data_IF_392261925142
#
_entry.id   IF_392261925142
#
_cell.length_a   1.000
_cell.length_b   1.000
_cell.length_c   1.000
_cell.angle_alpha   90.00
_cell.angle_beta   90.00
_cell.angle_gamma   90.00
#
_symmetry.space_group_name_H-M   'P 1'
#
loop_
_entity.id
_entity.type
_entity.pdbx_description
1 polymer ?
#
# COMPACT_ATOMS: atom_id res chain seq x y z
N UNK A 1 2.10 -19.69 3.57
CA UNK A 1 1.37 -19.74 4.90
C UNK A 1 0.66 -18.29 4.98
N UNK A 2 -1.05 -18.21 5.46
CA UNK A 2 -1.35 -17.06 6.57
C UNK A 2 -0.64 -16.68 7.21
N UNK A 3 -0.72 -15.28 7.91
CA UNK A 3 0.57 -15.04 9.19
C UNK A 3 -0.37 -15.30 10.37
N UNK A 4 -1.25 -16.34 10.17
CA UNK A 4 -2.10 -17.00 11.13
C UNK A 4 -2.32 -18.22 11.01
N UNK A 5 -1.89 -18.89 10.26
CA UNK A 5 -1.63 -20.34 9.48
C UNK A 5 -3.21 -21.02 9.92
N UNK A 6 -4.16 -20.62 9.30
CA UNK A 6 -5.54 -21.49 9.10
C UNK A 6 -5.51 -20.98 7.73
N UNK A 7 -6.14 -22.85 7.55
CA UNK A 7 -6.75 -22.60 5.79
C UNK A 7 -8.22 -21.83 5.50
N UNK A 8 -8.64 -20.76 5.43
CA UNK A 8 -9.31 -20.38 4.79
C UNK A 8 -10.04 -20.99 3.62
N UNK A 9 -11.01 -21.41 3.39
CA UNK A 9 -11.45 -22.22 2.25
C UNK A 9 -11.69 -21.55 0.81
N UNK A 10 -12.56 -21.22 -0.28
CA UNK A 10 -12.98 -20.07 -0.83
C UNK A 10 -12.45 -19.50 -0.39
N UNK A 11 -11.82 -18.19 -0.28
CA UNK A 11 -12.15 -17.21 0.20
C UNK A 11 -12.28 -15.60 -0.59
N UNK A 12 -13.08 -15.17 -0.23
CA UNK A 12 -13.35 -14.04 -1.29
C UNK A 12 -12.75 -12.85 -0.92
N UNK A 13 -12.49 -11.78 -2.05
CA UNK A 13 -11.61 -10.56 -2.18
C UNK A 13 -11.74 -9.91 -1.25
N UNK A 14 -12.98 -9.36 -0.62
CA UNK A 14 -13.31 -9.18 0.47
C UNK A 14 -12.52 -9.43 1.61
N UNK A 15 -13.03 -10.70 2.20
CA UNK A 15 -12.22 -11.32 3.00
C UNK A 15 -10.60 -11.24 3.27
N UNK A 16 -10.51 -11.45 1.66
CA UNK A 16 -8.86 -11.75 1.82
C UNK A 16 -8.60 -10.55 1.95
N UNK A 17 -8.60 -9.00 2.16
CA UNK A 17 -8.21 -7.79 1.73
C UNK A 17 -8.35 -7.70 3.26
N UNK A 18 -9.53 -8.13 4.25
CA UNK A 18 -9.68 -8.20 5.87
C UNK A 18 -8.39 -8.84 6.23
N UNK A 19 -8.35 -9.58 5.99
CA UNK A 19 -7.30 -10.86 6.80
C UNK A 19 -5.73 -10.49 6.16
N UNK A 20 -5.80 -9.84 5.26
CA UNK A 20 -4.60 -10.28 4.30
C UNK A 20 -4.14 -11.58 4.22
N UNK A 21 -4.92 -12.17 3.24
CA UNK A 21 -4.57 -13.47 2.97
C UNK A 21 -3.11 -13.59 2.02
N UNK A 22 -2.47 -13.87 2.18
CA UNK A 22 -1.28 -14.49 1.29
C UNK A 22 -1.94 -15.44 0.40
N UNK A 23 -2.32 -16.54 0.59
CA UNK A 23 -2.72 -17.76 -0.19
C UNK A 23 -3.66 -17.38 -1.26
N UNK A 24 -4.33 -16.30 -1.05
CA UNK A 24 -5.55 -15.77 -2.24
C UNK A 24 -4.57 -15.04 -2.93
N UNK A 25 -3.75 -13.93 -2.74
CA UNK A 25 -2.86 -13.12 -3.75
C UNK A 25 -1.71 -14.23 -4.47
N UNK A 26 -1.35 -14.74 -4.01
CA UNK A 26 -0.09 -16.01 -4.33
C UNK A 26 -1.18 -16.70 -5.29
N UNK A 27 -2.90 -17.43 -5.33
CA UNK A 27 -3.10 -18.14 -6.32
C UNK A 27 -3.24 -16.75 -7.71
N UNK A 28 -3.61 -15.67 -7.02
CA UNK A 28 -3.70 -14.75 -8.12
C UNK A 28 -2.57 -14.54 -9.39
N UNK A 29 -1.61 -14.39 -8.63
CA UNK A 29 -0.21 -14.12 -8.97
C UNK A 29 0.77 -15.35 -9.93
N UNK A 30 0.59 -16.43 -9.29
CA UNK A 30 0.48 -17.91 -9.96
C UNK A 30 -0.31 -18.28 -11.37
N UNK A 31 -1.85 -17.92 -11.15
CA UNK A 31 -2.78 -17.75 -12.51
C UNK A 31 -2.17 -16.68 -13.42
N UNK A 32 -2.49 -15.49 -13.03
CA UNK A 32 -1.42 -14.41 -13.94
C UNK A 32 -0.40 -14.78 -14.74
N UNK A 33 0.39 -15.14 -13.72
CA UNK A 33 1.71 -15.91 -14.34
C UNK A 33 1.33 -17.04 -15.59
N UNK A 34 0.51 -17.47 -15.19
CA UNK A 34 0.15 -18.51 -16.20
C UNK A 34 -0.41 -18.38 -17.41
N UNK A 35 -0.69 -17.43 -16.96
CA UNK A 35 -2.17 -17.11 -18.54
C UNK A 35 -1.01 -16.27 -19.14
N UNK A 36 0.15 -15.62 -18.47
CA UNK A 36 0.64 -14.65 -19.98
C UNK A 36 1.81 -15.55 -20.37
N UNK A 37 2.09 -16.97 -19.82
CA UNK A 37 2.60 -18.09 -20.66
C UNK A 37 2.38 -18.29 -21.23
N UNK A 38 0.76 -18.24 -21.60
CA UNK A 38 0.06 -19.06 -22.33
C UNK A 38 -0.17 -17.87 -23.20
N UNK A 39 0.10 -16.70 -23.20
CA UNK A 39 -0.49 -15.24 -24.29
C UNK A 39 -1.47 -15.31 -24.33
N UNK A 40 -2.55 -15.70 -23.12
CA UNK A 40 -3.54 -15.60 -22.71
C UNK A 40 -3.89 -14.01 -21.76
N UNK A 41 -3.19 -13.84 -21.47
CA UNK A 41 -3.29 -12.12 -20.83
C UNK A 41 -2.04 -11.04 -21.75
N UNK A 42 -2.73 -9.86 -21.65
CA UNK A 42 -1.98 -8.84 -22.12
C UNK A 42 -0.90 -8.47 -22.36
N UNK A 43 0.31 -9.12 -21.43
CA UNK A 43 1.28 -8.81 -20.66
C UNK A 43 1.75 -8.86 -19.15
N UNK A 44 2.35 -8.77 -18.42
CA UNK A 44 2.88 -8.48 -17.09
C UNK A 44 1.57 -7.75 -16.40
N UNK A 45 0.71 -8.30 -16.05
CA UNK A 45 -0.57 -7.77 -15.92
C UNK A 45 -0.31 -7.08 -14.10
N UNK A 46 0.37 -7.74 -13.33
CA UNK A 46 0.57 -6.80 -12.02
C UNK A 46 1.47 -5.73 -11.81
N UNK A 47 2.79 -5.51 -13.04
CA UNK A 47 3.62 -4.82 -13.03
C UNK A 47 2.54 -3.56 -13.66
N UNK A 48 2.41 -3.57 -14.79
CA UNK A 48 1.63 -2.90 -15.74
C UNK A 48 0.29 -1.83 -14.55
N UNK A 49 -0.41 -2.90 -13.72
CA UNK A 49 -1.24 -2.27 -13.18
C UNK A 49 -0.65 -1.40 -12.07
N UNK A 50 0.21 -1.80 -11.58
CA UNK A 50 1.44 -1.04 -10.47
C UNK A 50 1.93 0.39 -11.21
N UNK A 51 2.27 -0.16 -12.35
CA UNK A 51 2.86 1.05 -13.08
C UNK A 51 1.65 2.72 -13.57
N UNK A 52 0.66 1.97 -13.55
CA UNK A 52 -0.49 2.76 -13.42
C UNK A 52 -0.92 3.66 -12.50
N UNK A 53 -0.87 2.80 -11.59
CA UNK A 53 -1.11 3.33 -10.10
C UNK A 53 0.25 4.46 -9.49
N UNK A 54 1.05 4.46 -10.28
CA UNK A 54 2.20 5.50 -10.19
C UNK A 54 3.54 4.80 -10.14
N UNK A 55 3.34 3.54 -9.51
CA UNK A 55 4.80 3.12 -8.77
C UNK A 55 6.42 3.11 -9.88
N UNK A 56 7.20 2.65 -9.41
CA UNK A 56 8.46 2.27 -10.81
C UNK A 56 8.34 3.73 -11.34
N UNK A 57 7.97 5.18 -10.93
CA UNK A 57 8.98 6.50 -11.08
C UNK A 57 8.31 7.66 -10.02
N UNK A 58 9.18 8.48 -10.46
CA UNK A 58 8.95 9.03 -9.48
C UNK A 58 7.47 10.21 -9.64
N UNK A 59 6.54 10.44 -8.43
CA UNK A 59 5.42 11.20 -8.18
C UNK A 59 5.31 12.14 -8.87
N UNK A 60 6.55 13.02 -9.04
CA UNK A 60 6.52 14.72 -9.45
C UNK A 60 6.33 15.71 -8.51
N UNK A 61 6.74 15.38 -7.40
CA UNK A 61 6.50 16.31 -5.89
C UNK A 61 7.54 16.89 -6.22
N UNK A 62 7.41 18.79 -5.98
CA UNK A 62 8.34 19.30 -6.18
C UNK A 62 9.52 19.23 -4.64
N UNK A 63 9.74 18.14 -4.62
CA UNK A 63 10.70 17.82 -3.61
C UNK A 63 12.64 17.78 -4.11
N UNK A 64 13.76 18.21 -4.07
CA UNK A 64 15.03 17.57 -4.11
C UNK A 64 15.03 15.73 -3.81
N UNK A 65 15.61 15.05 -4.57
CA UNK A 65 15.81 13.72 -4.42
C UNK A 65 14.57 12.31 -4.28
N UNK A 66 13.80 12.69 -4.54
CA UNK A 66 12.99 11.69 -4.78
C UNK A 66 13.34 10.19 -5.52
N UNK A 67 13.17 9.15 -4.81
CA UNK A 67 12.98 8.22 -5.62
C UNK A 67 12.02 7.69 -6.02
N UNK A 68 12.58 6.91 -7.22
CA UNK A 68 11.53 6.32 -8.08
C UNK A 68 10.85 4.90 -8.07
N UNK A 69 11.58 4.10 -6.71
CA UNK A 69 10.90 2.77 -6.88
C UNK A 69 11.56 2.02 -7.69
N UNK A 70 10.90 0.87 -7.76
CA UNK A 70 11.10 -0.13 -8.81
C UNK A 70 9.88 -1.22 -8.45
N UNK A 71 9.01 -1.41 -9.81
CA UNK A 71 8.63 -2.22 -9.82
C UNK A 71 9.35 -3.29 -11.17
N UNK A 72 9.61 -4.66 -10.63
CA UNK A 72 10.13 -5.56 -11.36
C UNK A 72 9.73 -6.08 -12.68
N UNK A 73 10.53 -6.54 -13.78
CA UNK A 73 9.84 -7.24 -14.56
C UNK A 73 11.01 -7.82 -15.23
N UNK A 74 10.51 -8.54 -16.28
CA UNK A 74 11.32 -9.81 -16.97
C UNK A 74 12.88 -9.17 -17.73
N UNK A 75 12.59 -7.42 -18.41
CA UNK A 75 13.51 -6.87 -18.34
C UNK A 75 14.95 -6.34 -17.57
N UNK A 76 13.75 -6.01 -16.63
CA UNK A 76 14.78 -5.80 -15.43
C UNK A 76 15.30 -7.14 -14.54
N UNK A 77 14.87 -8.03 -14.67
CA UNK A 77 15.22 -9.10 -14.35
C UNK A 77 16.65 -9.32 -14.94
N UNK A 78 16.36 -9.78 -16.51
CA UNK A 78 17.41 -9.90 -17.63
C UNK A 78 18.46 -8.98 -17.45
N UNK A 79 18.29 -7.92 -16.73
CA UNK A 79 19.73 -6.99 -16.80
C UNK A 79 20.51 -6.95 -15.04
N UNK A 80 19.74 -7.36 -14.64
CA UNK A 80 20.56 -7.66 -13.29
C UNK A 80 21.12 -8.59 -13.06
N UNK A 81 20.40 -9.93 -13.64
CA UNK A 81 21.35 -11.07 -14.11
C UNK A 81 22.69 -10.64 -14.86
N UNK A 82 22.96 -10.03 -16.09
CA UNK A 82 23.84 -9.78 -16.79
C UNK A 82 24.51 -8.90 -15.51
N UNK A 83 24.36 -7.94 -15.36
CA UNK A 83 24.97 -7.27 -14.41
C UNK A 83 26.13 -7.78 -13.61
N UNK A 84 25.57 -9.01 -12.68
CA UNK A 84 25.30 -9.79 -11.59
C UNK A 84 25.12 -11.19 -11.63
N UNK A 85 25.76 -12.14 -11.89
CA UNK A 85 25.13 -13.27 -12.42
C UNK A 85 25.33 -14.19 -11.38
N UNK A 86 26.70 -13.68 -10.67
CA UNK A 86 26.79 -14.78 -9.42
C UNK A 86 25.28 -14.06 -7.89
N UNK A 87 25.29 -13.25 -8.45
CA UNK A 87 23.97 -12.90 -7.39
C UNK A 87 22.64 -13.23 -7.78
N UNK A 88 22.70 -12.91 -8.92
CA UNK A 88 21.54 -13.48 -9.44
C UNK A 88 21.38 -14.36 -10.78
N UNK A 89 21.52 -15.63 -10.44
CA UNK A 89 21.72 -17.22 -11.32
C UNK A 89 20.57 -16.93 -12.51
N UNK A 90 19.62 -16.18 -12.30
CA UNK A 90 18.54 -16.72 -13.45
C UNK A 90 18.36 -15.57 -14.08
N UNK A 91 18.05 -15.16 -15.54
CA UNK A 91 17.65 -14.45 -16.15
C UNK A 91 16.20 -14.27 -16.53
N UNK A 92 15.54 -15.33 -15.94
CA UNK A 92 14.10 -15.56 -16.62
C UNK A 92 13.05 -15.07 -15.73
N UNK A 93 11.82 -14.22 -16.15
CA UNK A 93 11.04 -14.12 -14.90
C UNK A 93 9.71 -15.35 -14.72
N UNK A 94 10.38 -15.97 -13.15
CA UNK A 94 9.81 -17.08 -13.25
C UNK A 94 8.24 -16.96 -12.00
N UNK A 95 7.61 -18.05 -11.84
CA UNK A 95 6.40 -18.13 -11.25
C UNK A 95 6.89 -17.40 -9.55
N UNK A 96 7.63 -17.96 -8.86
CA UNK A 96 7.90 -17.35 -7.64
C UNK A 96 8.28 -16.51 -7.81
N UNK A 97 8.80 -15.17 -8.41
CA UNK A 97 9.10 -13.70 -8.64
C UNK A 97 7.39 -13.20 -9.14
N UNK A 98 6.40 -13.59 -9.58
CA UNK A 98 5.01 -12.38 -9.91
C UNK A 98 4.38 -13.17 -8.74
N UNK A 99 4.30 -14.45 -8.25
CA UNK A 99 3.77 -14.99 -6.77
C UNK A 99 4.11 -13.42 -5.89
N UNK A 100 5.41 -13.76 -5.58
CA UNK A 100 5.97 -12.49 -4.55
C UNK A 100 5.80 -11.52 -5.02
N UNK A 101 6.05 -10.76 -6.22
CA UNK A 101 5.55 -9.46 -6.32
C UNK A 101 3.78 -9.29 -6.39
N UNK A 102 2.92 -10.27 -6.25
CA UNK A 102 1.52 -10.11 -5.61
C UNK A 102 1.45 -10.05 -4.66
N UNK A 103 1.91 -9.94 -3.60
CA UNK A 103 1.81 -9.26 -2.06
C UNK A 103 2.63 -7.90 -1.84
N UNK A 104 3.62 -8.27 -2.74
CA UNK A 104 4.26 -6.92 -2.79
C UNK A 104 5.66 -6.83 -1.73
N UNK A 105 6.44 -7.99 -1.96
CA UNK A 105 7.63 -8.71 -1.85
C UNK A 105 8.60 -8.79 -3.08
N UNK A 106 9.44 -9.28 -2.36
CA UNK A 106 10.64 -9.68 -3.54
C UNK A 106 11.97 -8.56 -4.00
N UNK A 107 11.61 -7.65 -5.23
CA UNK A 107 12.65 -6.78 -5.66
C UNK A 107 11.62 -5.57 -5.98
N UNK A 108 10.39 -5.78 -5.42
CA UNK A 108 9.56 -4.43 -5.29
C UNK A 108 9.69 -3.33 -4.65
N UNK A 109 9.77 -2.32 -4.91
CA UNK A 109 10.16 -1.12 -4.07
C UNK A 109 9.32 0.01 -3.90
N UNK A 110 8.86 0.40 -3.06
CA UNK A 110 8.02 1.49 -3.06
C UNK A 110 8.10 2.96 -2.02
N UNK A 111 7.94 3.78 -2.66
CA UNK A 111 8.73 4.79 -1.72
C UNK A 111 7.26 5.13 -0.64
N UNK A 112 6.88 5.56 0.16
CA UNK A 112 5.65 5.70 1.46
C UNK A 112 5.04 6.55 0.25
N UNK A 113 5.24 8.14 -0.03
CA UNK A 113 4.63 9.22 -0.80
C UNK A 113 4.16 7.62 -2.11
N UNK A 114 4.27 6.71 -2.79
CA UNK A 114 3.67 6.39 -3.89
C UNK A 114 2.80 5.40 -2.96
N UNK A 115 3.04 4.88 -2.11
CA UNK A 115 2.07 3.80 -1.27
C UNK A 115 0.57 4.96 -1.70
N UNK A 116 1.49 6.19 -0.56
CA UNK A 116 -0.25 7.45 -0.16
C UNK A 116 -1.06 7.62 -1.68
N UNK A 117 -0.52 7.54 -2.74
CA UNK A 117 -0.46 8.62 -4.14
C UNK A 117 -1.14 6.82 -4.63
N UNK A 118 -0.78 6.07 -4.76
CA UNK A 118 -1.85 4.52 -4.76
C UNK A 118 -3.24 4.45 -4.39
N UNK A 119 -3.50 4.88 -2.92
CA UNK A 119 -4.46 4.77 -2.38
C UNK A 119 -5.41 5.83 -2.56
N UNK A 120 -4.72 7.31 -2.93
CA UNK A 120 -5.21 8.38 -3.45
C UNK A 120 -6.10 8.22 -4.21
N UNK A 121 -5.40 7.44 -5.56
CA UNK A 121 -6.39 7.13 -6.50
C UNK A 121 -7.22 6.29 -6.18
N UNK A 122 -7.34 5.09 -6.00
CA UNK A 122 -7.99 4.28 -5.62
C UNK A 122 -9.46 5.01 -5.09
N UNK A 123 -9.29 5.27 -3.61
CA UNK A 123 -10.24 6.09 -2.90
C UNK A 123 -10.67 7.22 -3.61
N UNK A 124 -10.07 8.13 -4.40
CA UNK A 124 -10.76 8.99 -5.63
C UNK A 124 -11.83 8.43 -6.41
N UNK A 125 -11.77 7.64 -6.88
CA UNK A 125 -12.46 6.37 -7.93
C UNK A 125 -11.38 6.53 -9.45
N UNK A 126 -10.23 6.31 -9.08
CA UNK A 126 -9.03 6.07 -9.87
C UNK A 126 -8.51 7.25 -10.43
N UNK A 127 -8.60 8.67 -9.73
CA UNK A 127 -8.33 10.13 -10.14
C UNK A 127 -6.64 10.25 -9.92
N UNK A 128 -5.83 9.92 -10.79
CA UNK A 128 -4.47 10.12 -10.66
C UNK A 128 -4.05 11.59 -10.15
N UNK A 129 -3.53 12.04 -9.50
CA UNK A 129 -3.17 13.73 -9.19
C UNK A 129 -1.73 13.96 -8.57
N UNK A 130 -1.04 14.85 -9.50
CA UNK A 130 0.61 14.92 -8.80
C UNK A 130 0.22 16.03 -7.35
N UNK A 131 1.62 15.15 -6.51
CA UNK A 131 1.24 15.59 -5.04
C UNK A 131 2.06 17.08 -4.87
N UNK A 132 1.27 17.61 -3.70
CA UNK A 132 2.43 18.88 -4.11
C UNK A 132 2.76 19.43 -2.68
N UNK A 133 3.25 20.57 -2.41
CA UNK A 133 3.33 20.92 -0.87
C UNK A 133 2.23 22.62 -0.52
N UNK A 134 3.22 23.50 -1.39
CA UNK A 134 3.04 24.70 -1.63
C UNK A 134 1.38 24.67 -2.12
N UNK A 135 0.21 25.23 -1.56
CA UNK A 135 -0.94 25.64 -2.41
C UNK A 135 -0.90 27.01 -2.85
N UNK A 136 -0.30 28.04 -2.57
CA UNK A 136 -0.54 29.47 -2.61
C UNK A 136 0.96 29.81 -2.30
N UNK A 137 1.72 30.75 -2.98
CA UNK A 137 2.43 32.02 -2.56
C UNK A 137 1.68 33.41 -2.49
N UNK A 138 2.52 34.18 -1.30
CA UNK A 138 1.52 35.06 -0.80
C UNK A 138 3.15 35.90 -0.58
N UNK A 139 3.01 37.55 -0.74
CA UNK A 139 4.18 38.42 -0.60
C UNK A 139 4.20 38.99 1.14
N UNK A 140 5.07 39.16 0.93
CA UNK A 140 4.79 40.10 2.60
C UNK A 140 3.68 41.10 3.09
N UNK A 141 3.12 41.59 2.49
CA UNK A 141 1.83 42.01 2.63
C UNK A 141 0.49 41.16 2.48
N UNK A 142 0.63 39.38 2.09
CA UNK A 142 -0.29 38.59 2.33
C UNK A 142 -1.27 39.14 1.00
N UNK A 143 -0.54 39.17 0.13
CA UNK A 143 -1.42 39.31 -1.19
C UNK A 143 -0.95 38.18 -2.23
N UNK A 144 -1.82 37.77 -2.35
CA UNK A 144 -1.70 36.25 -3.63
C UNK A 144 -0.82 36.87 -5.07
N UNK A 145 0.49 36.07 -4.96
CA UNK A 145 1.68 36.19 -5.99
C UNK A 145 1.38 35.12 -6.57
N UNK A 146 1.29 34.00 -6.64
CA UNK A 146 1.53 32.90 -7.20
C UNK A 146 0.08 31.40 -6.56
N UNK A 147 -1.04 30.95 -7.21
CA UNK A 147 -1.09 29.89 -7.01
C UNK A 147 -0.65 28.95 -7.44
N UNK A 148 -0.74 27.55 -6.98
CA UNK A 148 -0.61 26.21 -7.39
C UNK A 148 -1.57 24.87 -7.48
N UNK A 149 -2.39 25.04 -8.66
CA UNK A 149 -3.28 24.34 -8.76
C UNK A 149 -3.07 23.01 -8.53
N UNK A 150 -4.39 21.56 -8.92
CA UNK A 150 -3.80 21.01 -8.37
C UNK A 150 -3.94 20.32 -10.29
N UNK A 151 -2.62 19.39 -10.39
CA UNK A 151 -2.25 18.88 -11.69
C UNK A 151 -3.29 17.44 -12.03
N UNK A 152 -4.18 17.30 -12.99
CA UNK A 152 -5.02 16.25 -13.12
C UNK A 152 -3.57 15.29 -13.96
N UNK A 153 -3.09 14.10 -13.27
CA UNK A 153 -1.96 13.14 -13.86
C UNK A 153 -2.45 12.40 -14.50
N UNK A 154 -4.36 12.06 -14.64
CA UNK A 154 -4.91 11.55 -15.51
C UNK A 154 -5.78 9.58 -14.74
N UNK A 155 -6.43 8.78 -15.20
CA UNK A 155 -6.63 7.65 -14.60
C UNK A 155 -6.77 6.41 -14.53
N UNK A 156 -7.01 5.67 -13.77
CA UNK A 156 -6.96 4.39 -13.42
C UNK A 156 -8.34 3.88 -13.21
N UNK A 157 -8.43 2.64 -13.73
CA UNK A 157 -9.37 1.52 -13.52
C UNK A 157 -10.02 0.80 -12.02
N UNK A 158 -11.05 1.20 -11.11
CA UNK A 158 -10.96 0.68 -10.27
C UNK A 158 -12.29 -0.03 -10.21
N UNK A 159 -11.61 -2.01 -10.50
CA UNK A 159 -12.93 -2.62 -10.32
C UNK A 159 -13.18 -3.46 -8.91
N UNK A 160 -14.53 -3.32 -9.23
CA UNK A 160 -15.06 -4.02 -7.71
C UNK A 160 -14.48 -3.31 -6.39
N UNK A 161 -14.60 -1.79 -6.89
CA UNK A 161 -14.28 -0.67 -5.73
C UNK A 161 -15.05 -1.00 -4.62
N UNK A 162 -16.27 -1.39 -4.24
CA UNK A 162 -17.00 -1.44 -3.20
C UNK A 162 -16.71 -2.87 -2.42
N UNK A 163 -16.53 -3.84 -3.25
CA UNK A 163 -15.84 -4.70 -2.69
C UNK A 163 -14.31 -4.69 -1.98
N UNK A 164 -13.55 -3.83 -2.37
CA UNK A 164 -12.14 -3.44 -1.62
C UNK A 164 -12.81 -2.58 -0.70
N UNK A 165 -13.62 -1.68 -0.72
CA UNK A 165 -14.08 -1.07 -0.12
C UNK A 165 -14.44 -1.40 1.75
N UNK A 166 -15.50 -2.20 1.30
CA UNK A 166 -16.02 -3.24 2.12
C UNK A 166 -14.74 -4.26 3.08
N UNK A 167 -13.65 -4.65 1.92
CA UNK A 167 -12.65 -5.03 2.35
C UNK A 167 -11.34 -4.52 3.60
N UNK A 168 -11.45 -2.68 3.22
CA UNK A 168 -10.62 -2.12 3.78
C UNK A 168 -11.47 -1.51 5.08
N UNK A 169 -12.68 -1.71 5.03
CA UNK A 169 -13.45 -1.25 6.45
C UNK A 169 -13.45 -2.34 7.19
N UNK A 170 -13.40 -3.59 6.51
CA UNK A 170 -13.09 -4.86 7.66
C UNK A 170 -11.74 -5.00 8.35
N UNK A 171 -10.68 -4.38 7.27
CA UNK A 171 -9.60 -4.71 8.20
C UNK A 171 -9.14 -3.73 9.44
N UNK A 172 -10.17 -2.74 9.85
CA UNK A 172 -10.12 -2.02 10.78
C UNK A 172 -10.96 -2.05 11.65
N UNK A 173 -12.43 -2.57 11.21
CA UNK A 173 -13.78 -2.80 12.17
C UNK A 173 -14.31 -4.11 12.18
N UNK A 174 -13.60 -4.97 11.45
CA UNK A 174 -14.22 -6.79 11.68
C UNK A 174 -12.94 -7.13 12.86
N UNK A 175 -13.38 -7.91 13.73
CA UNK A 175 -12.83 -8.72 14.65
C UNK A 175 -11.74 -9.56 14.32
N UNK A 176 -11.90 -9.95 12.98
CA UNK A 176 -10.99 -11.46 12.25
C UNK A 176 -9.55 -10.05 11.24
N UNK A 177 -10.13 -8.74 11.34
CA UNK A 177 -9.14 -8.01 10.54
C UNK A 177 -8.43 -7.69 10.84
N UNK A 178 -7.11 -7.30 10.63
CA UNK A 178 -5.81 -7.74 10.66
C UNK A 178 -4.97 -6.32 11.19
N UNK A 179 -6.02 -5.12 11.77
CA UNK A 179 -5.41 -3.65 12.10
C UNK A 179 -6.92 -4.11 13.43
N UNK A 180 -7.76 -4.37 13.63
CA UNK A 180 -8.94 -4.39 14.67
C UNK A 180 -8.62 -3.99 15.76
N UNK A 181 -7.27 -4.89 16.36
CA UNK A 181 -6.99 -4.59 18.04
C UNK A 181 -5.90 -3.01 18.14
N UNK A 182 -5.69 -2.99 16.93
CA UNK A 182 -4.90 -1.38 16.82
C UNK A 182 -6.03 -0.35 16.73
N UNK A 183 -7.30 -0.50 16.06
CA UNK A 183 -8.66 0.72 15.83
C UNK A 183 -9.45 0.37 17.07
N UNK A 184 -9.18 -0.82 17.73
CA UNK A 184 -10.52 -0.98 19.03
C UNK A 184 -10.15 -0.20 20.27
N UNK A 185 -11.34 0.09 21.08
CA UNK A 185 -12.61 1.23 20.39
C UNK A 185 -12.43 2.54 18.83
N UNK A 186 -12.74 2.38 17.83
CA UNK A 186 -12.51 3.93 17.47
C UNK A 186 -14.27 3.74 16.52
N UNK A 187 -14.72 4.86 16.39
CA UNK A 187 -16.10 5.43 16.06
C UNK A 187 -16.46 4.39 14.99
N UNK A 188 -17.37 3.60 14.79
CA UNK A 188 -17.40 2.62 13.09
C UNK A 188 -18.96 3.68 12.84
N UNK A 189 -19.39 4.78 13.43
CA UNK A 189 -20.29 5.43 12.80
C UNK A 189 -19.30 6.67 12.16
N UNK A 190 -19.85 7.32 10.95
CA UNK A 190 -19.21 8.54 9.82
C UNK A 190 -18.75 9.30 10.84
N UNK A 191 -17.06 9.62 10.60
CA UNK A 191 -16.46 9.55 9.70
C UNK A 191 -15.61 7.55 9.82
N UNK A 192 -16.06 6.77 9.30
CA UNK A 192 -15.51 5.41 9.54
C UNK A 192 -14.13 5.33 8.61
N UNK A 193 -12.78 4.63 8.81
CA UNK A 193 -11.88 4.28 8.68
C UNK A 193 -11.69 3.31 7.61
N UNK A 194 -11.52 3.07 6.59
CA UNK A 194 -10.49 1.85 5.92
C UNK A 194 -8.88 1.83 5.67
N UNK A 195 -8.59 0.80 5.76
CA UNK A 195 -6.66 0.28 5.66
C UNK A 195 -6.48 -0.36 5.22
N UNK A 196 -5.32 -0.70 5.21
CA UNK A 196 -4.42 -2.11 4.94
C UNK A 196 -2.97 -1.79 5.70
N UNK A 197 -2.54 -2.78 6.31
CA UNK A 197 -1.38 -3.43 7.21
C UNK A 197 -0.94 -3.82 6.12
N UNK A 198 0.71 -3.70 6.21
CA UNK A 198 2.41 -4.38 5.83
C UNK A 198 2.98 -5.04 6.48
N UNK A 199 3.75 -5.44 5.93
CA UNK A 199 4.92 -6.03 6.92
C UNK A 199 5.79 -6.21 5.39
N UNK A 200 7.14 -5.10 5.37
CA UNK A 200 8.28 -5.18 5.02
C UNK A 200 9.25 -5.71 5.78
N UNK A 201 9.84 -7.26 4.98
CA UNK A 201 10.95 -7.63 5.85
C UNK A 201 12.53 -7.24 4.98
N UNK A 202 13.11 -7.46 5.89
CA UNK A 202 15.00 -6.69 6.02
C UNK A 202 15.81 -8.03 6.48
N UNK A 203 16.50 -8.29 5.52
CA UNK A 203 17.43 -9.09 6.01
C UNK A 203 18.49 -8.96 6.95
N UNK A 204 18.68 -9.49 7.81
CA UNK A 204 19.29 -8.85 8.97
C UNK A 204 19.08 -8.34 10.22
N UNK A 205 16.93 -7.52 9.79
CA UNK A 205 17.15 -6.58 10.70
C UNK A 205 15.19 -6.85 11.14
N UNK A 206 14.98 -6.07 12.45
CA UNK A 206 13.19 -5.94 12.51
C UNK A 206 12.75 -5.94 11.32
N UNK A 207 11.29 -6.17 11.39
CA UNK A 207 10.63 -5.98 10.24
C UNK A 207 9.83 -4.82 10.14
N UNK A 208 9.77 -3.96 9.26
CA UNK A 208 9.38 -2.61 8.87
C UNK A 208 7.63 -2.89 8.83
N UNK A 209 7.34 -1.98 10.16
CA UNK A 209 6.15 -1.52 9.90
C UNK A 209 5.06 -0.96 8.98
N UNK A 210 4.12 -1.13 8.51
CA UNK A 210 3.45 -0.20 7.48
C UNK A 210 1.69 -0.54 7.63
N UNK A 211 1.25 1.06 7.61
CA UNK A 211 -0.21 1.10 7.41
C UNK A 211 -0.78 1.89 6.37
N UNK A 212 -1.21 2.08 5.63
CA UNK A 212 -2.02 2.87 4.75
C UNK A 212 -3.64 2.87 4.72
N UNK A 213 -4.12 3.76 4.58
CA UNK A 213 -5.38 3.70 4.81
C UNK A 213 -6.60 5.11 4.73
N UNK A 214 -7.50 5.83 4.28
CA UNK A 214 -8.38 6.68 4.56
C UNK A 214 -9.51 6.78 4.82
N UNK A 215 -10.24 7.82 4.92
CA UNK A 215 -11.43 8.65 5.61
C UNK A 215 -11.53 9.73 5.17
N UNK A 216 -13.09 10.24 5.26
CA UNK A 216 -13.89 8.79 5.31
C UNK A 216 -14.17 7.58 4.24
N UNK A 217 -14.20 6.54 5.07
CA UNK A 217 -14.31 5.07 3.78
C UNK A 217 -15.20 5.37 2.31
N UNK A 218 -16.74 5.75 2.77
CA UNK A 218 -17.56 6.06 1.51
C UNK A 218 -16.77 7.41 0.71
N UNK A 219 -16.45 8.40 1.43
CA UNK A 219 -16.35 9.92 0.55
C UNK A 219 -14.99 10.29 0.92
N UNK A 220 -13.61 9.12 0.83
CA UNK A 220 -12.12 9.72 1.61
C UNK A 220 -11.80 11.24 1.07
N UNK A 221 -11.26 11.85 2.28
CA UNK A 221 -11.05 13.13 1.80
C UNK A 221 -9.58 12.81 2.27
N UNK A 222 -8.93 11.83 3.64
CA UNK A 222 -7.41 12.27 3.61
C UNK A 222 -6.92 10.88 3.33
N UNK A 223 -5.93 10.87 2.90
CA UNK A 223 -5.23 9.40 3.03
C UNK A 223 -3.69 9.26 3.97
N UNK A 224 -3.75 8.47 4.95
CA UNK A 224 -2.62 8.90 5.68
C UNK A 224 -1.71 7.14 5.36
N UNK A 225 0.22 7.01 5.05
CA UNK A 225 0.24 6.41 5.12
C UNK A 225 1.34 6.44 6.15
N UNK A 226 1.92 5.28 7.09
CA UNK A 226 2.55 5.32 8.22
C UNK A 226 3.74 4.10 7.93
N UNK A 227 5.15 4.47 8.03
CA UNK A 227 6.11 3.18 7.38
C UNK A 227 6.92 3.19 9.09
N UNK A 228 7.02 2.48 9.55
CA UNK A 228 8.20 2.46 10.82
C UNK A 228 8.73 1.60 10.76
N UNK A 229 10.30 1.53 10.33
CA UNK A 229 11.32 1.04 10.08
C UNK A 229 11.86 -0.01 11.44
N UNK A 230 11.71 -1.22 11.17
CA UNK A 230 12.19 -1.87 12.71
C UNK A 230 11.26 -1.93 13.30
N UNK A 231 9.83 -1.23 12.84
CA UNK A 231 8.87 -1.63 13.95
C UNK A 231 8.13 -3.16 14.15
N UNK A 232 8.65 -3.21 14.07
CA UNK A 232 7.42 -5.00 13.54
C UNK A 232 6.62 -5.10 12.68
N UNK A 233 5.50 -5.61 13.51
CA UNK A 233 4.14 -5.83 11.98
C UNK A 233 3.26 -4.67 11.75
N UNK A 234 2.79 -4.37 10.64
CA UNK A 234 2.00 -3.11 10.60
C UNK A 234 0.83 -3.12 11.77
N UNK A 235 0.17 -4.13 11.91
CA UNK A 235 -0.87 -3.81 13.22
C UNK A 235 -0.11 -3.26 14.52
N UNK A 236 1.26 -3.74 14.98
CA UNK A 236 1.77 -2.83 16.23
C UNK A 236 2.06 -1.89 16.39
N UNK A 237 2.76 -1.45 15.34
CA UNK A 237 2.77 -0.09 15.53
C UNK A 237 2.62 1.64 14.47
N UNK A 238 2.62 0.43 13.17
CA UNK A 238 2.31 1.66 12.09
C UNK A 238 0.34 2.32 12.05
N UNK A 239 -0.24 1.33 12.90
CA UNK A 239 -1.75 1.28 12.76
C UNK A 239 -1.94 1.95 13.70
N UNK A 240 -1.27 1.66 14.97
CA UNK A 240 -1.53 2.90 16.19
C UNK A 240 -1.40 4.29 16.12
N UNK A 241 -0.33 4.82 15.08
CA UNK A 241 0.19 5.64 14.81
C UNK A 241 -0.73 6.04 13.71
N UNK A 242 -1.33 5.78 12.97
CA UNK A 242 -2.38 5.93 11.68
C UNK A 242 -4.03 6.50 12.37
N UNK A 243 -3.88 5.29 13.35
CA UNK A 243 -5.34 5.52 13.94
C UNK A 243 -5.30 6.86 14.79
N UNK A 244 -4.10 7.17 15.69
CA UNK A 244 -4.22 9.03 16.05
C UNK A 244 -4.44 9.93 15.33
N UNK A 245 -3.63 9.67 14.02
CA UNK A 245 -3.63 10.89 12.81
C UNK A 245 -5.09 10.82 12.41
N UNK A 246 -5.90 9.63 12.33
CA UNK A 246 -7.40 9.52 12.12
C UNK A 246 -8.33 10.37 12.39
N UNK A 247 -7.86 9.75 14.12
CA UNK A 247 -8.84 10.84 15.11
C UNK A 247 -8.66 12.09 15.06
N UNK A 248 -7.07 12.50 14.70
CA UNK A 248 -7.51 14.28 14.85
C UNK A 248 -7.57 14.82 13.71
N UNK A 249 -7.65 14.08 12.95
CA UNK A 249 -8.35 14.34 11.26
C UNK A 249 -9.91 14.32 11.13
N UNK A 250 -10.39 14.25 11.90
CA UNK A 250 -11.88 13.47 12.42
C UNK A 250 -12.60 14.27 13.15
N UNK A 251 -12.07 15.18 14.37
CA UNK A 251 -12.03 16.17 15.22
C UNK A 251 -12.44 14.58 16.81
N UNK A 252 -11.84 13.75 16.81
CA UNK A 252 -12.04 12.71 18.03
C UNK A 252 -10.79 13.26 19.13
N UNK A 253 -10.98 12.83 20.05
CA UNK A 253 -10.13 12.82 21.30
C UNK A 253 -9.01 12.05 20.57
N UNK A 254 -7.76 12.09 20.40
CA UNK A 254 -6.81 11.47 20.24
C UNK A 254 -6.39 10.61 21.43
N UNK A 255 -6.13 9.29 21.64
CA UNK A 255 -6.40 8.64 22.37
C UNK A 255 -4.55 8.28 22.32
N UNK A 256 -4.12 7.68 23.52
CA UNK A 256 -2.54 7.38 24.03
C UNK A 256 -2.65 6.31 22.78
N UNK A 257 -1.19 6.63 22.23
CA UNK A 257 -0.80 5.38 20.55
C UNK A 257 -0.05 4.40 21.55
N UNK A 258 -1.11 3.50 22.13
CA UNK A 258 -0.53 1.95 22.53
C UNK A 258 0.26 1.24 21.19
N UNK A 259 1.78 1.16 21.21
CA UNK A 259 2.50 -0.02 20.75
C UNK A 259 1.86 -1.19 21.55
N UNK A 260 1.46 -2.24 20.67
CA UNK A 260 1.23 -3.70 21.87
C UNK A 260 2.61 -3.99 22.03
N UNK A 261 2.85 -3.96 23.49
CA UNK A 261 4.37 -3.96 24.02
C UNK A 261 5.19 -5.20 23.12
N UNK A 262 6.16 -5.37 22.69
CA UNK A 262 7.04 -5.77 21.87
C UNK A 262 7.30 -7.34 22.96
N UNK A 263 7.13 -7.99 22.68
CA UNK A 263 7.68 -9.15 23.66
C UNK A 263 8.67 -9.58 23.32
N UNK A 264 9.44 -9.52 23.04
CA UNK A 264 11.04 -9.48 22.79
C UNK A 264 12.21 -9.31 23.73
N UNK A 265 12.64 -9.88 24.82
CA UNK A 265 13.49 -9.65 25.59
C UNK A 265 13.79 -10.69 26.74
N UNK A 266 14.59 -11.99 25.89
CA UNK A 266 15.48 -12.81 26.72
C UNK A 266 15.78 -13.52 26.06
#
# INVERSE_FOLDING_TARGET
TNSNSEPFGRISLQRAITVSSDVYFYTIGGSLWSKQRRKESGGDVIQETARLYGFGRATGIALPNEAAGRVPDSAWKQRIHDARPDAFPYSDWLPGDNVQLAVGQGDALATPLQIAMAYQAFASGGRLSTPRLVSRVLDAKGRLTRENPAVDAGRVPVPARDTMLAGFGGVVGSSTGTAFGAFAPYPQTPPAVGGKTGTAQVAGKQNTSLFVGFTPIQNPRYVVSVVVEEGGYGAETAAPIARAIFEALNGLPVGPVASLAYAGGN
#
